data_IF_536313046853
#
_entry.id   IF_536313046853
#
_cell.length_a   1.000
_cell.length_b   1.000
_cell.length_c   1.000
_cell.angle_alpha   90.00
_cell.angle_beta   90.00
_cell.angle_gamma   90.00
#
_symmetry.space_group_name_H-M   'P 1'
#
loop_
_entity.id
_entity.type
_entity.pdbx_description
1 polymer ?
#
# COMPACT_ATOMS: atom_id res chain seq x y z
N UNK A 1 21.21 52.07 -24.00
CA UNK A 1 19.46 52.42 -23.93
C UNK A 1 19.05 51.50 -24.52
N UNK A 2 18.87 50.17 -24.05
CA UNK A 2 18.72 49.10 -24.75
C UNK A 2 16.53 49.67 -24.20
N UNK A 3 15.60 49.15 -24.62
CA UNK A 3 14.02 49.05 -24.18
C UNK A 3 13.81 48.13 -23.87
N UNK A 4 13.04 47.29 -22.88
CA UNK A 4 12.24 45.92 -22.32
C UNK A 4 11.80 45.62 -23.27
N UNK A 5 11.23 44.84 -23.40
CA UNK A 5 10.56 43.43 -24.21
C UNK A 5 9.36 43.33 -23.10
N UNK A 6 8.01 43.27 -23.38
CA UNK A 6 6.34 43.59 -23.09
C UNK A 6 5.73 42.15 -22.42
N UNK A 7 6.88 41.20 -22.48
CA UNK A 7 6.00 40.06 -22.34
C UNK A 7 6.00 39.20 -21.12
N UNK A 8 6.13 39.93 -19.99
CA UNK A 8 6.54 39.04 -19.00
C UNK A 8 5.08 39.40 -18.09
N UNK A 9 4.23 38.29 -17.83
CA UNK A 9 3.36 38.42 -16.76
C UNK A 9 3.82 38.20 -15.24
N UNK A 10 3.76 38.93 -14.51
CA UNK A 10 4.36 38.64 -13.17
C UNK A 10 3.44 37.28 -12.29
N UNK A 11 4.40 36.47 -11.92
CA UNK A 11 3.99 35.48 -10.88
C UNK A 11 3.19 35.71 -9.71
N UNK A 12 1.89 35.59 -9.27
CA UNK A 12 1.22 36.02 -8.01
C UNK A 12 2.33 35.82 -6.44
N UNK A 13 1.88 37.19 -6.03
CA UNK A 13 2.88 36.82 -4.62
C UNK A 13 2.53 35.51 -3.78
N UNK A 14 3.51 35.21 -3.03
CA UNK A 14 3.50 34.58 -2.29
C UNK A 14 2.70 35.29 -0.96
N UNK A 15 1.95 34.47 -0.16
CA UNK A 15 1.49 35.29 0.99
C UNK A 15 2.69 35.04 2.18
N UNK A 16 2.78 36.55 2.65
CA UNK A 16 3.94 36.93 3.60
C UNK A 16 3.08 36.44 4.91
N UNK A 17 4.21 35.95 5.94
CA UNK A 17 3.54 35.39 6.84
C UNK A 17 2.53 36.20 7.90
N UNK A 18 1.92 35.98 8.68
CA UNK A 18 1.17 36.04 9.61
C UNK A 18 1.26 35.01 10.95
N UNK A 19 2.31 35.68 11.94
CA UNK A 19 2.13 35.54 13.39
C UNK A 19 1.01 34.28 13.84
N UNK A 20 2.03 33.58 14.90
CA UNK A 20 0.81 32.13 14.86
C UNK A 20 0.00 32.55 16.15
N UNK A 21 -1.43 32.82 16.21
CA UNK A 21 -2.29 33.13 16.86
C UNK A 21 -2.53 31.13 17.46
N UNK A 22 -2.45 31.44 18.94
CA UNK A 22 -2.82 30.76 20.01
C UNK A 22 -4.13 29.46 19.33
N UNK A 23 -3.61 28.28 19.81
CA UNK A 23 -4.55 27.10 19.77
C UNK A 23 -5.03 26.73 20.44
N UNK A 24 -6.23 26.93 20.45
CA UNK A 24 -7.65 26.46 21.49
C UNK A 24 -7.80 24.90 21.14
N UNK A 25 -7.63 24.48 21.51
CA UNK A 25 -7.66 22.86 21.35
C UNK A 25 -9.92 22.42 20.69
N UNK A 26 -9.72 22.48 19.88
CA UNK A 26 -10.99 22.23 19.39
C UNK A 26 -11.20 20.14 19.15
N UNK A 27 -12.20 19.31 19.92
CA UNK A 27 -12.24 17.97 19.83
C UNK A 27 -12.37 17.38 18.40
N UNK A 28 -11.68 16.58 17.01
CA UNK A 28 -12.41 16.14 16.15
C UNK A 28 -13.38 15.16 16.58
N UNK A 29 -14.83 15.90 16.26
CA UNK A 29 -16.03 14.88 15.90
C UNK A 29 -15.94 14.14 14.41
N UNK A 30 -15.65 12.91 13.76
CA UNK A 30 -15.99 12.76 13.05
C UNK A 30 -17.42 11.93 13.25
N UNK A 31 -18.15 12.45 12.71
CA UNK A 31 -19.91 11.92 12.47
C UNK A 31 -19.63 11.01 11.04
N UNK A 32 -19.28 9.23 11.56
CA UNK A 32 -19.55 8.79 10.35
C UNK A 32 -20.91 8.67 9.56
N UNK A 33 -21.78 9.04 9.07
CA UNK A 33 -23.63 8.34 8.76
C UNK A 33 -23.24 7.37 7.80
N UNK A 34 -23.93 6.42 8.97
CA UNK A 34 -24.94 5.11 8.26
C UNK A 34 -25.88 5.48 7.13
N UNK A 35 -25.45 4.59 5.80
CA UNK A 35 -26.81 4.25 5.05
C UNK A 35 -26.83 2.96 4.54
N UNK A 36 -27.70 2.83 5.94
CA UNK A 36 -28.79 1.30 5.56
C UNK A 36 -29.35 1.83 4.57
N UNK A 37 -29.63 0.69 3.20
CA UNK A 37 -30.65 0.61 2.30
C UNK A 37 -30.67 -1.15 1.98
N UNK A 38 -31.51 -2.06 2.93
CA UNK A 38 -32.05 -2.88 2.95
C UNK A 38 -32.93 -3.11 1.45
N UNK A 39 -33.26 -4.19 0.81
CA UNK A 39 -34.06 -4.74 0.16
C UNK A 39 -33.78 -6.33 -0.12
N UNK A 40 -34.78 -6.55 0.08
CA UNK A 40 -35.42 -8.70 0.29
C UNK A 40 -35.21 -8.70 -1.19
N UNK A 41 -34.86 -10.10 -1.47
CA UNK A 41 -35.53 -10.90 -2.52
C UNK A 41 -35.31 -11.78 -2.60
N UNK A 42 -36.39 -12.92 -1.92
CA UNK A 42 -36.47 -14.52 -2.32
C UNK A 42 -36.24 -14.55 -3.00
N UNK A 43 -35.66 -15.91 -4.08
CA UNK A 43 -36.29 -16.78 -4.46
C UNK A 43 -34.85 -18.70 -4.20
N UNK A 44 -35.82 -19.19 -3.89
CA UNK A 44 -36.28 -21.21 -3.63
C UNK A 44 -35.61 -21.85 -4.61
N UNK A 45 -35.39 -22.74 -4.35
CA UNK A 45 -34.33 -24.04 -4.43
C UNK A 45 -34.78 -25.42 -4.84
N UNK A 46 -34.69 -25.13 -6.17
CA UNK A 46 -34.28 -26.80 -7.06
C UNK A 46 -34.19 -26.75 -7.96
N UNK A 47 -33.15 -28.11 -8.17
CA UNK A 47 -32.36 -29.11 -9.24
C UNK A 47 -31.65 -28.78 -9.27
N UNK A 48 -31.44 -30.61 -8.65
CA UNK A 48 -31.34 -31.66 -8.88
C UNK A 48 -29.91 -32.65 -9.34
N UNK A 49 -29.43 -33.39 -8.62
CA UNK A 49 -28.06 -34.58 -9.03
C UNK A 49 -28.38 -34.85 -10.18
N UNK A 50 -27.04 -35.44 -11.02
CA UNK A 50 -26.65 -36.38 -11.40
C UNK A 50 -25.14 -36.42 -11.97
N UNK A 51 -25.23 -37.99 -10.95
CA UNK A 51 -23.70 -38.63 -10.89
C UNK A 51 -22.75 -38.95 -11.89
N UNK A 52 -21.80 -39.51 -11.35
CA UNK A 52 -20.74 -40.05 -11.92
C UNK A 52 -20.08 -40.18 -13.64
N UNK A 53 -18.54 -40.03 -13.67
CA UNK A 53 -17.52 -41.61 -13.84
C UNK A 53 -16.27 -40.81 -14.48
N UNK A 54 -14.88 -40.80 -13.65
CA UNK A 54 -13.78 -41.10 -14.77
C UNK A 54 -13.68 -42.39 -14.96
N UNK A 55 -12.19 -42.55 -15.64
CA UNK A 55 -11.14 -42.08 -15.47
C UNK A 55 -10.17 -42.09 -17.24
N UNK A 56 -9.33 -41.55 -17.13
CA UNK A 56 -7.68 -42.00 -17.81
C UNK A 56 -8.23 -42.08 -19.41
N UNK A 57 -7.06 -41.23 -19.97
CA UNK A 57 -5.62 -41.83 -20.37
C UNK A 57 -4.53 -41.03 -21.30
N UNK A 58 -3.76 -41.20 -21.01
CA UNK A 58 -2.71 -40.32 -21.95
C UNK A 58 -2.45 -40.59 -23.04
N UNK A 59 -2.33 -39.42 -23.93
CA UNK A 59 -1.27 -39.90 -25.69
C UNK A 59 -0.90 -38.55 -25.88
N UNK A 60 0.54 -38.59 -25.99
CA UNK A 60 1.13 -37.89 -26.52
C UNK A 60 1.07 -37.48 -28.04
N UNK A 61 1.11 -36.31 -28.72
CA UNK A 61 1.14 -36.70 -30.33
C UNK A 61 2.22 -35.66 -30.89
N UNK A 62 2.45 -35.90 -31.57
CA UNK A 62 3.84 -35.13 -32.37
C UNK A 62 3.03 -33.72 -32.91
N UNK A 63 4.17 -33.10 -33.20
CA UNK A 63 4.11 -32.18 -34.45
C UNK A 63 3.00 -31.75 -35.64
N UNK A 64 2.67 -30.77 -36.33
CA UNK A 64 2.49 -30.07 -38.03
C UNK A 64 1.15 -30.42 -38.09
N UNK A 65 0.19 -29.52 -38.08
CA UNK A 65 0.01 -28.85 -39.20
C UNK A 65 -0.24 -27.25 -39.32
N UNK A 66 0.32 -26.59 -40.60
CA UNK A 66 0.02 -25.43 -41.00
C UNK A 66 -1.57 -26.02 -42.00
N UNK A 67 -2.78 -25.06 -41.45
CA UNK A 67 -3.58 -24.62 -42.30
C UNK A 67 -4.38 -23.82 -42.50
N UNK A 68 -4.44 -22.89 -43.11
CA UNK A 68 -5.57 -22.33 -43.83
C UNK A 68 -6.61 -21.47 -42.80
N UNK A 69 -5.97 -20.24 -42.55
CA UNK A 69 -6.78 -19.05 -41.89
C UNK A 69 -7.98 -19.10 -42.97
N UNK A 70 -9.58 -19.01 -42.74
CA UNK A 70 -10.13 -18.16 -43.47
C UNK A 70 -10.92 -17.37 -42.97
N UNK A 71 -10.96 -16.17 -44.02
CA UNK A 71 -11.59 -15.31 -43.74
C UNK A 71 -12.75 -14.97 -43.20
N UNK A 72 -13.00 -15.66 -42.14
CA UNK A 72 -14.11 -15.31 -41.10
C UNK A 72 -13.59 -14.65 -39.97
N UNK A 73 -12.66 -14.85 -39.62
CA UNK A 73 -12.18 -13.78 -38.17
C UNK A 73 -12.12 -12.58 -38.49
N UNK A 74 -11.64 -11.59 -40.06
CA UNK A 74 -11.75 -10.64 -39.84
C UNK A 74 -13.09 -9.66 -40.03
N UNK A 75 -14.52 -10.42 -40.03
CA UNK A 75 -15.61 -9.73 -39.85
C UNK A 75 -16.06 -9.46 -38.56
N UNK A 76 -15.58 -9.94 -37.36
CA UNK A 76 -16.00 -9.56 -35.94
C UNK A 76 -15.49 -7.95 -35.10
N UNK A 77 -14.37 -7.32 -36.17
CA UNK A 77 -13.62 -6.43 -35.31
C UNK A 77 -14.46 -4.95 -36.17
N UNK A 78 -15.51 -4.96 -36.85
CA UNK A 78 -16.23 -3.56 -37.51
C UNK A 78 -17.79 -3.64 -37.17
N UNK A 79 -17.63 -3.61 -35.65
CA UNK A 79 -18.63 -2.69 -34.81
C UNK A 79 -18.04 -2.45 -33.29
N UNK A 80 -17.49 -1.98 -32.87
CA UNK A 80 -17.63 -0.84 -31.78
C UNK A 80 -18.90 0.90 -32.78
N UNK A 81 -19.65 0.77 -31.89
CA UNK A 81 -20.31 1.92 -32.63
C UNK A 81 -19.59 3.01 -32.12
N UNK A 82 -19.12 3.78 -33.26
CA UNK A 82 -18.64 4.97 -33.57
C UNK A 82 -18.98 6.34 -32.69
N UNK A 83 -20.51 5.62 -32.54
CA UNK A 83 -21.31 6.36 -31.60
C UNK A 83 -21.87 7.36 -30.61
N UNK A 84 -20.72 5.69 -29.41
CA UNK A 84 -20.78 6.94 -28.25
C UNK A 84 -19.54 7.42 -28.05
N UNK A 85 -18.67 7.78 -28.81
CA UNK A 85 -17.00 8.71 -28.99
C UNK A 85 -17.82 10.36 -28.95
N UNK A 86 -18.76 10.43 -29.60
CA UNK A 86 -19.23 11.84 -29.63
C UNK A 86 -19.93 12.33 -28.83
N UNK A 87 -20.47 11.50 -27.45
CA UNK A 87 -21.28 11.73 -26.64
C UNK A 87 -20.74 12.45 -25.32
N UNK A 88 -19.91 12.38 -24.96
CA UNK A 88 -18.86 12.91 -23.48
C UNK A 88 -18.31 14.36 -23.57
N UNK A 89 -19.24 15.25 -23.50
CA UNK A 89 -18.81 16.01 -23.26
C UNK A 89 -17.31 16.34 -21.70
N UNK A 90 -16.12 17.30 -22.24
CA UNK A 90 -15.43 18.07 -20.87
C UNK A 90 -16.28 18.01 -19.55
N UNK A 91 -17.64 19.16 -19.49
CA UNK A 91 -17.95 18.99 -18.46
C UNK A 91 -18.66 17.67 -17.56
N UNK A 92 -19.31 17.05 -18.56
CA UNK A 92 -19.87 15.76 -18.27
C UNK A 92 -18.43 14.77 -17.53
N UNK A 93 -17.07 14.80 -18.04
CA UNK A 93 -16.31 14.05 -17.71
C UNK A 93 -16.09 14.17 -16.80
N UNK A 94 -16.10 15.56 -16.10
CA UNK A 94 -15.65 16.06 -14.83
C UNK A 94 -16.44 16.12 -13.82
N UNK A 95 -17.77 16.00 -14.43
CA UNK A 95 -18.83 15.73 -13.00
C UNK A 95 -18.65 14.22 -12.89
N UNK A 96 -18.70 13.73 -13.81
CA UNK A 96 -18.57 11.96 -13.45
C UNK A 96 -17.23 11.10 -13.73
N UNK A 97 -16.21 11.98 -13.14
CA UNK A 97 -14.97 11.20 -13.26
C UNK A 97 -14.76 10.07 -12.42
N UNK A 98 -15.04 10.32 -11.39
CA UNK A 98 -15.13 9.01 -10.24
C UNK A 98 -15.83 7.90 -10.64
N UNK A 99 -16.77 7.78 -11.67
CA UNK A 99 -17.11 6.54 -11.94
C UNK A 99 -16.87 6.01 -12.99
N UNK A 100 -16.40 7.16 -13.79
CA UNK A 100 -15.23 6.80 -15.01
C UNK A 100 -14.20 6.25 -15.05
N UNK A 101 -13.30 6.54 -14.02
CA UNK A 101 -11.61 6.53 -13.96
C UNK A 101 -11.68 5.25 -13.17
N UNK A 102 -12.37 4.50 -12.27
CA UNK A 102 -11.86 3.40 -12.18
C UNK A 102 -12.17 2.39 -13.20
N UNK A 103 -12.59 2.49 -14.91
CA UNK A 103 -12.96 1.57 -15.69
C UNK A 103 -11.74 1.19 -16.53
N UNK A 104 -10.73 2.46 -16.43
CA UNK A 104 -9.40 2.76 -16.94
C UNK A 104 -8.03 2.14 -15.84
N UNK A 105 -8.41 2.24 -14.84
CA UNK A 105 -7.18 1.86 -13.59
C UNK A 105 -7.30 0.50 -13.29
N UNK A 106 -6.23 -0.64 -12.93
CA UNK A 106 -6.08 -1.66 -12.57
C UNK A 106 -7.30 -3.11 -13.39
N UNK A 107 -7.36 -2.86 -14.44
CA UNK A 107 -8.22 -4.06 -15.21
C UNK A 107 -9.74 -3.57 -15.25
N UNK A 108 -9.95 -2.18 -14.89
CA UNK A 108 -11.44 -1.95 -14.85
C UNK A 108 -11.95 -2.18 -12.91
N UNK A 109 -10.56 -2.74 -12.47
CA UNK A 109 -11.01 -3.10 -10.97
C UNK A 109 -10.15 -2.56 -10.17
N UNK A 110 -9.92 -1.68 -9.84
CA UNK A 110 -9.12 -0.56 -8.98
C UNK A 110 -9.51 -1.03 -7.52
N UNK A 111 -8.59 -0.97 -6.68
CA UNK A 111 -8.48 -1.41 -4.87
C UNK A 111 -8.85 0.00 -4.78
N UNK A 112 -9.78 -0.39 -4.01
CA UNK A 112 -10.60 0.73 -3.08
C UNK A 112 -9.62 2.26 -2.60
N UNK A 113 -8.83 1.54 -1.80
CA UNK A 113 -7.57 2.28 -0.92
C UNK A 113 -7.17 3.08 -2.21
N UNK A 114 -6.71 2.55 -3.54
CA UNK A 114 -5.97 3.22 -4.70
C UNK A 114 -7.24 4.25 -4.71
N UNK A 115 -8.37 3.92 -5.33
CA UNK A 115 -9.40 5.22 -5.74
C UNK A 115 -9.69 6.30 -4.87
N UNK A 116 -9.91 5.86 -3.30
CA UNK A 116 -9.41 7.12 -2.27
C UNK A 116 -8.17 8.06 -2.68
N UNK A 117 -7.04 7.35 -2.17
CA UNK A 117 -6.12 8.07 -2.94
C UNK A 117 -6.14 8.88 -3.79
N UNK A 118 -6.27 8.35 -5.02
CA UNK A 118 -6.35 9.24 -6.06
C UNK A 118 -7.31 10.02 -6.38
N UNK A 119 -8.64 10.00 -5.85
CA UNK A 119 -9.71 10.95 -5.45
C UNK A 119 -9.14 12.26 -4.99
N UNK A 120 -8.72 12.20 -3.80
CA UNK A 120 -7.81 13.12 -2.67
C UNK A 120 -6.65 13.95 -3.72
N UNK A 121 -5.84 13.02 -4.38
CA UNK A 121 -4.72 13.94 -5.71
C UNK A 121 -5.41 14.85 -6.63
N UNK A 122 -6.53 14.17 -7.38
CA UNK A 122 -7.37 14.68 -8.65
C UNK A 122 -8.07 15.89 -7.84
N UNK A 123 -8.55 16.17 -6.37
CA UNK A 123 -9.24 17.10 -6.29
C UNK A 123 -8.44 17.77 -5.85
N UNK A 124 -7.37 17.96 -5.54
CA UNK A 124 -6.21 18.78 -5.06
C UNK A 124 -5.64 19.11 -6.04
N UNK A 125 -4.97 19.06 -7.12
CA UNK A 125 -5.00 18.75 -8.69
C UNK A 125 -6.30 19.95 -9.31
N UNK A 126 -7.33 20.08 -8.74
CA UNK A 126 -9.08 20.58 -9.24
C UNK A 126 -8.81 21.88 -8.59
N UNK A 127 -8.62 21.92 -7.30
CA UNK A 127 -8.29 22.99 -6.14
C UNK A 127 -7.53 23.84 -6.65
N UNK A 128 -6.50 23.37 -7.46
CA UNK A 128 -5.27 24.52 -7.84
C UNK A 128 -5.98 25.13 -9.11
N UNK A 129 -6.60 23.91 -10.23
CA UNK A 129 -6.67 24.66 -11.08
C UNK A 129 -7.80 25.51 -11.14
N UNK A 130 -8.83 25.98 -10.27
CA UNK A 130 -9.68 26.89 -9.89
C UNK A 130 -9.26 28.04 -9.23
N UNK A 131 -7.80 28.26 -8.55
CA UNK A 131 -6.84 28.83 -8.15
C UNK A 131 -6.08 30.03 -9.30
N UNK A 132 -5.68 29.10 -10.27
CA UNK A 132 -5.30 29.98 -11.26
C UNK A 132 -6.17 30.53 -12.09
N UNK A 133 -7.66 29.94 -11.90
CA UNK A 133 -8.72 30.42 -13.50
C UNK A 133 -8.39 29.87 -14.54
N UNK A 134 -8.21 28.19 -14.61
CA UNK A 134 -8.13 27.35 -15.42
C UNK A 134 -8.71 26.59 -15.23
N UNK A 135 -9.71 25.75 -16.54
CA UNK A 135 -10.29 24.26 -16.72
C UNK A 135 -9.75 23.24 -16.73
N UNK A 136 -9.68 22.66 -16.16
CA UNK A 136 -8.54 21.23 -15.54
C UNK A 136 -8.67 20.40 -16.91
N UNK A 137 -9.32 20.46 -18.10
CA UNK A 137 -9.19 20.07 -19.37
C UNK A 137 -8.35 20.95 -20.46
N UNK A 138 -7.72 21.90 -19.93
CA UNK A 138 -7.25 22.98 -20.64
C UNK A 138 -6.18 23.39 -20.49
N UNK A 139 -5.52 22.83 -19.01
CA UNK A 139 -4.02 22.04 -18.99
C UNK A 139 -3.33 21.92 -19.59
N UNK A 140 -1.77 22.68 -20.02
CA UNK A 140 -0.81 21.98 -20.89
C UNK A 140 -0.16 21.83 -20.35
N UNK A 141 1.41 21.38 -20.73
CA UNK A 141 2.29 20.87 -19.79
C UNK A 141 2.77 21.84 -19.45
N UNK A 142 2.97 23.27 -19.96
CA UNK A 142 3.59 24.32 -18.83
C UNK A 142 2.78 24.40 -17.86
N UNK A 143 1.28 24.41 -17.47
CA UNK A 143 0.74 24.55 -17.08
C UNK A 143 0.85 23.28 -15.29
N UNK A 144 1.01 22.42 -16.08
CA UNK A 144 1.35 20.58 -14.96
C UNK A 144 2.67 20.66 -14.54
N UNK A 145 3.62 21.72 -15.26
CA UNK A 145 4.92 21.62 -14.70
C UNK A 145 4.84 22.95 -13.06
N UNK A 146 4.09 24.02 -13.58
CA UNK A 146 3.42 24.98 -12.95
C UNK A 146 2.96 24.83 -11.23
N UNK A 147 1.98 22.77 -11.33
CA UNK A 147 1.33 22.70 -11.19
C UNK A 147 2.20 21.60 -9.20
N UNK A 148 3.79 21.32 -10.20
CA UNK A 148 4.58 20.29 -9.32
C UNK A 148 5.81 21.11 -8.70
N UNK A 149 5.88 22.82 -9.37
CA UNK A 149 6.52 23.70 -8.97
C UNK A 149 5.77 23.99 -7.52
N UNK A 150 4.23 24.04 -7.31
CA UNK A 150 3.57 24.43 -6.56
C UNK A 150 3.37 23.50 -5.54
N UNK A 151 3.30 22.06 -5.45
CA UNK A 151 3.62 20.92 -4.89
C UNK A 151 4.92 20.86 -4.03
N UNK A 152 5.77 21.27 -4.61
CA UNK A 152 7.23 21.43 -4.29
C UNK A 152 7.06 23.10 -3.20
N UNK A 153 6.83 23.74 -3.18
CA UNK A 153 6.72 24.79 -2.83
C UNK A 153 5.41 24.66 -1.42
N UNK A 154 4.77 23.86 -1.47
CA UNK A 154 3.76 22.52 -0.24
C UNK A 154 4.76 22.47 0.64
N UNK A 155 6.21 21.78 0.13
CA UNK A 155 6.72 20.87 1.46
C UNK A 155 6.30 19.53 0.96
N UNK A 156 5.90 19.15 -0.37
CA UNK A 156 6.13 17.65 -0.31
C UNK A 156 7.17 17.39 -0.92
N UNK A 157 7.54 15.68 -0.56
CA UNK A 157 8.71 15.28 -1.09
C UNK A 157 8.46 14.78 -2.59
N UNK A 158 9.82 14.26 -3.57
CA UNK A 158 9.68 14.02 -4.36
C UNK A 158 8.73 12.25 -4.51
N UNK A 159 8.94 11.41 -3.97
CA UNK A 159 8.32 10.00 -3.75
C UNK A 159 6.36 10.69 -3.60
N UNK A 160 6.09 12.05 -2.55
CA UNK A 160 4.72 12.00 -2.55
C UNK A 160 4.21 12.94 -3.80
N UNK A 161 4.97 13.27 -4.58
CA UNK A 161 4.79 14.37 -6.12
C UNK A 161 4.75 13.43 -7.06
N UNK A 162 5.61 12.11 -7.09
CA UNK A 162 5.56 11.47 -7.65
C UNK A 162 4.40 10.47 -7.76
N UNK A 163 3.99 10.17 -6.49
CA UNK A 163 2.58 9.05 -6.51
C UNK A 163 1.59 10.24 -6.64
N UNK A 164 1.07 11.35 -6.64
CA UNK A 164 0.37 12.37 -6.64
C UNK A 164 0.23 12.47 -8.62
N UNK A 165 1.01 12.69 -9.35
CA UNK A 165 1.62 12.56 -10.43
C UNK A 165 0.63 11.34 -11.09
N UNK A 166 0.98 10.28 -10.40
CA UNK A 166 0.82 9.06 -10.99
C UNK A 166 -0.82 9.27 -11.22
N UNK A 167 -1.57 9.35 -10.24
CA UNK A 167 -3.23 9.54 -10.04
C UNK A 167 -3.74 10.82 -11.25
N UNK A 168 -2.90 11.66 -11.08
CA UNK A 168 -3.47 12.79 -13.01
C UNK A 168 -3.07 12.58 -13.70
N UNK A 169 -1.81 11.72 -13.96
CA UNK A 169 -1.89 10.72 -15.08
C UNK A 169 -2.56 9.95 -16.01
N UNK A 170 -3.12 9.27 -14.74
CA UNK A 170 -4.08 8.51 -15.19
C UNK A 170 -5.50 8.63 -15.45
N UNK A 171 -5.76 9.69 -14.56
CA UNK A 171 -6.80 11.12 -15.26
C UNK A 171 -7.57 11.42 -16.72
N UNK A 172 -6.29 12.08 -16.91
CA UNK A 172 -5.54 12.35 -18.47
C UNK A 172 -5.41 11.60 -19.43
N UNK A 173 -4.84 10.48 -19.09
CA UNK A 173 -4.85 9.09 -19.82
C UNK A 173 -6.64 8.43 -20.07
N UNK A 174 -7.18 8.88 -18.99
CA UNK A 174 -8.74 8.25 -19.45
C UNK A 174 -9.47 9.00 -20.20
N UNK A 175 -9.32 10.39 -19.66
CA UNK A 175 -9.79 11.53 -20.57
C UNK A 175 -9.66 11.78 -22.30
N UNK A 176 -7.80 11.47 -22.28
CA UNK A 176 -7.57 10.98 -23.40
C UNK A 176 -8.11 9.85 -24.53
N UNK A 177 -8.22 8.70 -23.85
CA UNK A 177 -8.49 7.58 -24.38
C UNK A 177 -10.38 7.29 -25.15
N UNK A 178 -11.11 9.02 -24.37
CA UNK A 178 -12.06 8.98 -24.75
C UNK A 178 -12.04 10.22 -25.68
N UNK A 179 -11.47 10.49 -25.64
CA UNK A 179 -11.41 11.58 -26.83
C UNK A 179 -11.64 13.01 -26.84
N UNK A 180 -11.34 13.08 -25.22
CA UNK A 180 -12.24 14.52 -24.68
C UNK A 180 -11.08 15.94 -24.70
N UNK A 181 -9.99 15.10 -24.42
CA UNK A 181 -8.29 15.77 -24.96
C UNK A 181 -7.73 15.47 -26.12
N UNK A 182 -6.90 16.00 -26.86
CA UNK A 182 -6.20 15.29 -27.66
C UNK A 182 -4.65 14.63 -27.17
N UNK A 183 -4.36 15.25 -26.32
CA UNK A 183 -3.07 15.27 -25.78
C UNK A 183 -2.83 14.99 -24.11
N UNK A 184 -2.36 13.83 -23.23
CA UNK A 184 -2.20 13.65 -21.90
C UNK A 184 -1.16 14.81 -21.67
N UNK A 185 -1.32 15.92 -20.88
CA UNK A 185 -0.64 16.96 -20.91
C UNK A 185 0.53 16.73 -19.62
N UNK A 186 0.29 15.66 -19.16
CA UNK A 186 1.38 15.12 -18.18
C UNK A 186 2.61 13.95 -18.37
N UNK A 187 2.60 13.58 -20.24
CA UNK A 187 3.24 12.39 -20.98
C UNK A 187 4.46 12.81 -20.51
N UNK A 188 5.02 13.95 -20.64
CA UNK A 188 6.44 14.24 -20.47
C UNK A 188 7.04 14.74 -19.25
N UNK A 189 5.87 14.66 -18.36
CA UNK A 189 6.42 15.16 -16.75
C UNK A 189 7.28 13.62 -15.76
N UNK A 190 7.93 14.36 -15.72
CA UNK A 190 9.06 12.97 -14.73
C UNK A 190 8.97 14.13 -13.34
N UNK A 191 9.30 13.32 -11.98
CA UNK A 191 9.50 13.71 -10.94
C UNK A 191 10.99 12.71 -10.83
N UNK A 192 11.81 13.36 -10.40
CA UNK A 192 12.79 12.58 -9.32
C UNK A 192 12.86 11.11 -9.32
N UNK A 193 13.40 10.45 -9.26
CA UNK A 193 12.91 9.52 -8.21
C UNK A 193 13.55 9.89 -6.82
N UNK A 194 13.41 9.66 -5.85
CA UNK A 194 13.89 9.62 -4.60
C UNK A 194 15.19 9.00 -4.57
N UNK A 195 16.50 9.47 -4.36
CA UNK A 195 17.69 8.58 -4.34
C UNK A 195 17.16 7.29 -3.67
N UNK A 196 17.70 6.39 -3.59
CA UNK A 196 17.25 4.96 -2.75
C UNK A 196 18.11 4.68 -1.40
N UNK A 197 18.75 6.08 -0.71
CA UNK A 197 19.66 6.60 -0.03
C UNK A 197 19.06 6.37 1.83
N UNK A 198 17.76 6.30 1.76
CA UNK A 198 17.23 6.16 3.33
C UNK A 198 17.41 5.04 3.47
N UNK A 199 18.41 4.91 4.56
CA UNK A 199 18.56 3.57 5.52
C UNK A 199 17.37 2.86 6.04
N UNK A 200 17.22 1.59 5.62
CA UNK A 200 15.93 1.30 5.92
C UNK A 200 16.11 1.10 7.66
N UNK A 201 14.71 2.11 8.12
CA UNK A 201 14.76 1.35 9.55
C UNK A 201 13.89 -0.24 10.19
N UNK A 202 14.91 -1.05 10.67
CA UNK A 202 14.66 -1.95 11.05
C UNK A 202 14.94 -1.90 12.33
N UNK A 203 14.42 -3.40 13.34
CA UNK A 203 14.89 -3.24 14.87
C UNK A 203 15.83 -4.63 14.74
N UNK A 204 16.98 -5.08 15.44
CA UNK A 204 17.72 -6.60 15.56
C UNK A 204 16.98 -7.43 16.57
N UNK A 205 16.99 -8.45 16.75
CA UNK A 205 16.25 -9.77 17.69
C UNK A 205 16.16 -9.37 18.46
N UNK A 206 17.30 -8.72 19.38
CA UNK A 206 17.28 -7.74 20.85
C UNK A 206 16.28 -7.18 21.21
N UNK A 207 15.95 -5.73 20.13
CA UNK A 207 15.07 -5.12 20.19
C UNK A 207 13.80 -5.41 20.08
N UNK A 208 13.66 -6.51 19.02
CA UNK A 208 11.87 -6.83 18.90
C UNK A 208 11.76 -7.60 20.41
N UNK A 209 12.76 -7.99 20.96
CA UNK A 209 12.24 -8.69 22.12
C UNK A 209 12.02 -7.64 23.21
N UNK A 210 12.49 -6.50 23.28
CA UNK A 210 12.48 -5.41 24.11
C UNK A 210 11.12 -4.69 24.18
N UNK A 211 10.44 -4.87 22.71
CA UNK A 211 9.11 -4.40 22.45
C UNK A 211 8.24 -5.39 22.92
N UNK A 212 8.40 -6.62 23.13
CA UNK A 212 7.32 -7.62 23.67
C UNK A 212 7.92 -7.54 24.49
N UNK A 213 9.09 -7.28 25.31
CA UNK A 213 9.03 -7.16 27.36
C UNK A 213 7.95 -6.34 27.29
N UNK A 214 8.30 -4.71 26.96
CA UNK A 214 7.18 -3.95 26.73
C UNK A 214 5.63 -4.29 26.80
N UNK A 215 5.48 -4.89 26.30
CA UNK A 215 3.78 -5.63 26.19
C UNK A 215 3.87 -6.88 27.30
N UNK A 216 4.39 -7.44 27.66
CA UNK A 216 4.56 -8.35 28.77
C UNK A 216 4.48 -8.10 30.18
N UNK A 217 4.77 -6.42 30.28
CA UNK A 217 3.87 -5.84 31.62
C UNK A 217 2.78 -5.43 31.75
N UNK A 218 2.23 -5.79 30.90
CA UNK A 218 0.47 -5.90 30.54
C UNK A 218 -0.05 -6.70 31.66
N UNK A 219 -1.04 -6.09 32.25
CA UNK A 219 -2.04 -7.36 33.84
C UNK A 219 -2.58 -7.96 32.59
N UNK A 220 -3.49 -7.40 31.54
CA UNK A 220 -4.81 -7.79 30.61
C UNK A 220 -4.14 -8.59 29.86
N UNK A 221 -4.33 -10.28 29.84
CA UNK A 221 -3.57 -11.44 29.33
C UNK A 221 -4.19 -11.40 27.72
N UNK A 222 -5.77 -10.33 27.34
CA UNK A 222 -6.13 -10.21 26.02
C UNK A 222 -5.15 -9.07 25.25
N UNK A 223 -5.10 -8.47 25.90
CA UNK A 223 -3.99 -7.35 25.58
C UNK A 223 -2.72 -7.53 25.43
N UNK A 224 -1.86 -8.31 26.53
CA UNK A 224 -1.00 -8.43 26.22
C UNK A 224 -0.58 -9.47 24.91
N UNK A 225 -0.91 -10.59 25.00
CA UNK A 225 -1.10 -11.39 23.96
C UNK A 225 -1.19 -11.17 22.67
N UNK A 226 -2.34 -10.24 22.63
CA UNK A 226 -2.47 -9.37 21.07
C UNK A 226 -1.40 -9.08 20.68
N UNK A 227 -1.22 -7.72 21.46
CA UNK A 227 0.08 -7.08 20.61
C UNK A 227 1.45 -7.52 20.68
N UNK A 228 1.81 -8.29 21.46
CA UNK A 228 2.93 -9.37 21.52
C UNK A 228 2.92 -10.50 20.14
N UNK A 229 1.65 -11.13 19.83
CA UNK A 229 1.46 -11.56 18.44
C UNK A 229 1.48 -10.73 17.44
N UNK A 230 1.06 -9.74 17.36
CA UNK A 230 1.11 -8.50 16.59
C UNK A 230 2.87 -8.48 15.94
N UNK A 231 3.68 -8.21 16.91
CA UNK A 231 5.07 -7.62 16.93
C UNK A 231 5.59 -8.94 16.06
N UNK A 232 5.33 -10.20 16.43
CA UNK A 232 5.79 -11.71 16.09
C UNK A 232 5.36 -11.78 14.21
N UNK A 233 4.21 -11.16 14.05
CA UNK A 233 3.53 -11.52 12.88
C UNK A 233 3.91 -10.44 12.08
N UNK A 234 4.55 -9.93 12.54
CA UNK A 234 5.17 -8.51 11.33
C UNK A 234 6.62 -8.21 11.88
N UNK A 235 7.34 -8.30 12.53
CA UNK A 235 8.77 -8.50 13.05
C UNK A 235 9.47 -9.51 12.88
N UNK A 236 8.57 -10.90 12.93
CA UNK A 236 9.68 -12.16 12.47
C UNK A 236 9.00 -12.82 11.26
N UNK A 237 7.62 -13.11 11.25
CA UNK A 237 7.08 -13.36 10.27
C UNK A 237 6.78 -12.39 8.59
N UNK A 238 7.14 -11.39 8.62
CA UNK A 238 7.07 -10.24 7.82
C UNK A 238 5.76 -9.83 7.53
N UNK A 239 4.44 -10.62 8.11
CA UNK A 239 3.41 -9.69 7.48
C UNK A 239 3.18 -7.82 7.49
N UNK A 240 2.35 -7.91 6.55
CA UNK A 240 1.68 -6.09 6.18
C UNK A 240 0.98 -6.30 6.97
N UNK A 241 0.81 -4.54 7.87
CA UNK A 241 -0.52 -4.09 8.82
C UNK A 241 -1.86 -4.38 7.98
N UNK A 242 -1.66 -4.62 6.44
CA UNK A 242 -3.35 -4.68 6.22
C UNK A 242 -3.57 -5.96 6.13
N UNK A 243 -2.30 -7.26 5.76
CA UNK A 243 -2.56 -8.61 6.04
C UNK A 243 -2.76 -9.10 7.59
N UNK A 244 -2.28 -8.14 9.00
CA UNK A 244 -3.02 -8.68 9.48
C UNK A 244 -4.17 -8.06 10.02
N UNK A 245 -4.63 -7.02 9.63
CA UNK A 245 -6.52 -6.55 9.85
C UNK A 245 -7.31 -7.40 8.99
N UNK A 246 -6.78 -7.88 7.87
CA UNK A 246 -7.52 -8.85 7.28
C UNK A 246 -7.87 -10.59 7.66
N UNK A 247 -6.79 -10.43 9.15
CA UNK A 247 -6.85 -12.17 9.22
C UNK A 247 -8.07 -11.96 9.54
N UNK A 248 -8.86 -13.90 9.59
CA UNK A 248 -9.29 -14.26 10.47
C UNK A 248 -9.06 -15.54 11.70
N UNK A 249 -10.07 -15.85 12.29
CA UNK A 249 -9.38 -17.08 12.88
C UNK A 249 -9.35 -18.35 12.21
N UNK A 250 -10.71 -18.83 11.56
CA UNK A 250 -10.46 -19.37 10.03
C UNK A 250 -9.42 -19.24 9.00
N UNK A 251 -8.65 -18.54 9.12
CA UNK A 251 -7.37 -18.61 8.37
C UNK A 251 -6.39 -19.21 9.17
N UNK A 252 -6.37 -19.54 10.54
CA UNK A 252 -5.06 -20.18 10.83
C UNK A 252 -5.73 -21.60 11.02
N UNK A 253 -4.62 -22.61 10.80
CA UNK A 253 -4.70 -23.75 10.51
C UNK A 253 -3.70 -24.21 12.06
N UNK A 254 -4.16 -24.94 13.47
CA UNK A 254 -3.30 -25.30 14.32
C UNK A 254 -3.01 -26.23 14.49
N UNK A 255 -3.36 -27.15 13.54
CA UNK A 255 -2.75 -28.50 13.31
C UNK A 255 -1.55 -28.65 12.62
N UNK A 256 -1.59 -27.91 12.06
CA UNK A 256 -0.30 -27.93 11.15
C UNK A 256 0.95 -26.56 11.35
N UNK A 257 0.63 -25.36 12.19
CA UNK A 257 0.64 -24.45 12.20
C UNK A 257 0.81 -24.07 11.23
N UNK A 258 -0.49 -23.36 10.28
CA UNK A 258 -0.15 -22.58 9.50
C UNK A 258 -1.27 -21.66 9.61
N UNK A 259 -0.70 -20.26 8.48
CA UNK A 259 -1.69 -19.04 7.98
C UNK A 259 -2.52 -18.86 6.88
N UNK A 260 -3.25 -19.31 6.67
CA UNK A 260 -3.48 -18.19 5.52
C UNK A 260 -3.76 -16.55 5.12
N UNK A 261 -3.07 -16.18 4.29
CA UNK A 261 -2.81 -14.76 4.28
C UNK A 261 -3.45 -13.93 3.26
N UNK A 262 -4.11 -13.35 3.62
CA UNK A 262 -5.25 -12.63 2.00
C UNK A 262 -4.10 -11.45 1.95
N UNK A 263 -3.55 -11.67 0.52
CA UNK A 263 -2.40 -10.29 0.22
C UNK A 263 -3.12 -9.20 -1.12
N UNK A 264 -2.14 -8.49 -1.25
CA UNK A 264 -2.94 -7.22 -2.57
C UNK A 264 -2.34 -8.10 -3.51
N UNK A 265 -3.53 -9.09 -4.54
CA UNK A 265 -3.33 -10.02 -5.46
C UNK A 265 -2.48 -11.41 -5.45
N UNK A 266 -2.21 -11.91 -4.54
CA UNK A 266 -1.86 -12.91 -4.08
C UNK A 266 -1.85 -13.42 -2.45
N UNK A 267 -2.78 -14.34 -2.21
CA UNK A 267 -2.86 -14.90 -1.22
C UNK A 267 -1.84 -16.27 -1.06
N UNK A 268 -1.39 -16.28 0.09
CA UNK A 268 -0.40 -16.92 0.42
C UNK A 268 -0.46 -17.86 2.01
N UNK A 269 -0.03 -19.32 1.64
CA UNK A 269 0.32 -19.79 3.22
C UNK A 269 1.87 -19.58 4.08
N UNK A 270 1.53 -19.51 5.06
CA UNK A 270 3.11 -19.10 5.83
C UNK A 270 2.59 -20.10 7.04
N UNK A 271 4.28 -20.34 7.22
CA UNK A 271 4.57 -21.58 8.56
C UNK A 271 5.19 -20.73 9.45
N UNK A 272 4.44 -20.08 10.71
CA UNK A 272 5.06 -19.16 11.54
C UNK A 272 5.83 -20.10 12.43
N UNK A 273 6.84 -19.26 13.12
CA UNK A 273 7.78 -20.46 14.05
C UNK A 273 6.96 -20.25 15.26
N UNK A 274 7.66 -21.13 15.95
CA UNK A 274 6.27 -22.24 17.15
C UNK A 274 6.46 -20.85 18.49
N UNK A 275 7.08 -20.29 18.35
CA UNK A 275 6.56 -18.87 19.68
C UNK A 275 5.91 -17.76 19.01
N UNK A 276 5.56 -17.65 17.65
CA UNK A 276 4.45 -16.92 17.01
C UNK A 276 3.42 -17.71 17.37
N UNK A 277 3.51 -18.96 17.17
CA UNK A 277 1.86 -19.91 17.55
C UNK A 277 1.56 -19.93 18.43
N UNK A 278 2.17 -20.32 20.10
CA UNK A 278 2.34 -19.86 21.24
C UNK A 278 1.81 -18.85 21.55
N UNK A 279 1.66 -17.48 21.24
CA UNK A 279 1.62 -16.41 21.15
C UNK A 279 0.15 -16.40 20.74
N UNK A 280 -0.15 -16.50 19.66
CA UNK A 280 -1.56 -16.84 18.69
C UNK A 280 -2.20 -17.79 19.87
N UNK A 281 -2.36 -18.73 19.88
CA UNK A 281 -2.58 -19.56 21.05
C UNK A 281 -3.04 -19.12 22.15
N UNK A 282 -2.37 -18.55 23.23
CA UNK A 282 -2.14 -17.55 23.72
C UNK A 282 -3.37 -16.42 24.20
N UNK A 283 -3.14 -16.28 22.75
CA UNK A 283 -4.33 -14.56 22.75
C UNK A 283 -5.55 -15.02 22.83
N UNK A 284 -5.88 -16.33 21.57
CA UNK A 284 -7.37 -16.80 21.19
C UNK A 284 -8.09 -17.43 22.74
N UNK A 285 -7.20 -17.91 23.63
CA UNK A 285 -7.33 -18.29 25.16
C UNK A 285 -8.01 -17.03 26.25
N UNK A 286 -7.36 -15.96 25.65
CA UNK A 286 -7.60 -14.60 26.53
C UNK A 286 -8.79 -13.92 26.02
N UNK A 287 -9.26 -14.46 24.69
CA UNK A 287 -10.34 -14.02 23.83
C UNK A 287 -11.52 -14.47 24.58
N UNK A 288 -13.06 -13.11 24.41
CA UNK A 288 -14.37 -13.29 25.11
C UNK A 288 -14.60 -14.67 24.49
N UNK A 289 -15.29 -15.39 24.78
CA UNK A 289 -16.32 -16.23 24.43
C UNK A 289 -17.08 -16.11 23.10
N UNK A 290 -17.68 -15.11 23.08
CA UNK A 290 -18.75 -14.14 22.32
C UNK A 290 -18.08 -13.35 21.04
N UNK A 291 -17.39 -13.22 20.29
CA UNK A 291 -17.04 -12.53 19.05
C UNK A 291 -17.86 -12.04 18.41
N UNK A 292 -18.08 -10.71 17.51
CA UNK A 292 -19.19 -11.04 16.43
C UNK A 292 -18.74 -11.16 15.25
N UNK A 293 -19.19 -11.55 14.66
CA UNK A 293 -18.79 -11.96 13.67
C UNK A 293 -18.71 -10.66 12.20
N UNK A 294 -17.65 -10.83 11.32
CA UNK A 294 -17.37 -9.62 10.41
C UNK A 294 -17.86 -9.97 8.73
N UNK A 295 -19.11 -10.26 8.28
CA UNK A 295 -19.53 -11.10 7.50
C UNK A 295 -20.05 -12.51 8.30
N UNK A 296 -19.12 -13.51 6.79
CA UNK A 296 -19.10 -14.71 7.40
C UNK A 296 -17.60 -14.87 8.19
N UNK A 297 -17.01 -14.12 8.50
CA UNK A 297 -15.76 -14.56 9.44
C UNK A 297 -15.56 -14.04 10.41
N UNK A 298 -15.14 -14.73 11.53
CA UNK A 298 -14.67 -14.14 13.15
C UNK A 298 -13.33 -13.29 12.96
N UNK A 299 -12.86 -12.22 13.32
CA UNK A 299 -11.99 -11.38 13.22
C UNK A 299 -10.70 -12.17 13.94
N UNK A 300 -9.44 -11.92 13.65
CA UNK A 300 -8.50 -12.47 14.39
C UNK A 300 -8.12 -11.32 15.37
N UNK A 301 -8.02 -10.65 15.38
CA UNK A 301 -7.30 -9.32 16.08
C UNK A 301 -8.43 -8.35 16.46
N UNK A 302 -9.00 -8.33 17.58
CA UNK A 302 -9.99 -7.69 18.33
C UNK A 302 -9.75 -6.22 18.42
N UNK A 303 -10.48 -4.99 18.59
CA UNK A 303 -10.06 -3.62 19.22
C UNK A 303 -10.97 -3.76 21.03
N UNK A 304 -9.86 -3.30 21.55
CA UNK A 304 -10.61 -2.73 22.98
C UNK A 304 -11.00 -1.40 23.10
N UNK A 305 -11.02 -0.70 22.11
CA UNK A 305 -11.59 0.79 22.39
C UNK A 305 -12.81 0.84 22.80
N UNK A 306 -13.48 2.08 23.42
CA UNK A 306 -14.58 2.13 23.97
C UNK A 306 -15.90 1.78 23.26
N UNK A 307 -15.54 2.50 21.79
CA UNK A 307 -16.60 2.47 20.61
C UNK A 307 -17.13 1.34 19.92
N UNK A 308 -16.09 0.72 19.84
CA UNK A 308 -15.43 -0.70 19.09
C UNK A 308 -15.10 -2.05 19.57
N UNK A 309 -15.88 -1.95 20.63
CA UNK A 309 -14.71 -3.12 22.14
C UNK A 309 -15.51 -4.75 21.37
N UNK A 310 -14.46 -5.40 20.84
CA UNK A 310 -14.35 -6.94 20.21
C UNK A 310 -14.63 -6.47 18.95
N UNK A 311 -15.34 -5.51 18.35
CA UNK A 311 -15.00 -5.35 16.79
C UNK A 311 -13.42 -6.17 16.40
N UNK A 312 -13.17 -5.72 14.59
CA UNK A 312 -12.53 -6.02 13.90
C UNK A 312 -10.92 -5.45 14.37
N UNK A 313 -9.83 -5.21 14.78
CA UNK A 313 -8.98 -4.16 14.85
C UNK A 313 -8.52 -3.54 13.70
N UNK A 314 -8.83 -2.40 13.72
CA UNK A 314 -8.21 -1.40 12.36
C UNK A 314 -7.07 -1.22 12.07
N UNK A 315 -6.46 -0.75 11.07
CA UNK A 315 -5.03 -0.66 10.33
C UNK A 315 -4.76 0.36 11.17
N UNK A 316 -5.37 1.61 11.67
CA UNK A 316 -5.04 2.24 12.54
C UNK A 316 -4.97 2.46 14.06
N UNK A 317 -5.94 1.46 14.24
CA UNK A 317 -5.55 1.34 15.37
C UNK A 317 -4.51 -0.27 15.20
N UNK A 318 -4.06 -1.38 14.58
CA UNK A 318 -2.58 -1.69 14.76
C UNK A 318 -1.61 -0.51 14.78
N UNK A 319 -1.45 0.22 13.62
CA UNK A 319 -0.30 1.39 13.93
C UNK A 319 0.02 2.30 15.04
N UNK A 320 -0.85 2.56 15.42
CA UNK A 320 -1.32 2.92 17.19
C UNK A 320 -0.38 2.14 18.18
N UNK A 321 -1.07 0.76 18.02
CA UNK A 321 -0.48 -0.16 18.88
C UNK A 321 1.19 -0.29 18.82
N UNK A 322 1.25 -0.32 17.49
CA UNK A 322 2.84 -0.07 17.17
C UNK A 322 3.75 0.84 17.26
N UNK A 323 3.50 1.99 16.97
CA UNK A 323 3.57 3.42 17.15
C UNK A 323 3.82 3.62 19.37
N UNK A 324 2.81 2.99 19.58
CA UNK A 324 2.96 3.22 21.50
C UNK A 324 3.93 2.79 21.52
N UNK A 325 4.13 1.20 21.54
CA UNK A 325 5.69 0.69 21.58
C UNK A 325 7.31 1.06 21.41
N UNK A 326 7.22 1.64 20.47
CA UNK A 326 8.38 2.63 20.08
C UNK A 326 8.42 4.00 20.38
N UNK A 327 7.26 4.31 20.85
CA UNK A 327 7.52 6.03 22.19
C UNK A 327 8.09 4.71 23.16
N UNK A 328 7.75 4.23 23.73
CA UNK A 328 7.63 3.67 25.30
C UNK A 328 9.11 2.79 25.24
N UNK A 329 9.44 2.66 24.15
CA UNK A 329 11.29 2.02 24.16
C UNK A 329 11.96 2.71 23.72
N UNK A 330 11.88 3.90 23.43
CA UNK A 330 12.44 5.46 22.79
C UNK A 330 13.29 4.74 21.57
N UNK A 331 12.65 3.71 20.65
CA UNK A 331 12.55 3.31 19.30
C UNK A 331 11.86 4.44 18.31
N UNK A 332 11.23 5.16 18.84
CA UNK A 332 10.34 5.62 18.00
C UNK A 332 11.28 7.24 17.30
N UNK A 333 11.87 7.16 15.99
CA UNK A 333 12.26 8.22 15.58
C UNK A 333 11.52 8.27 14.03
N UNK A 334 11.91 9.95 13.53
CA UNK A 334 11.30 10.43 12.42
C UNK A 334 11.00 9.35 11.00
N UNK A 335 10.09 8.98 10.51
CA UNK A 335 10.37 8.19 9.29
C UNK A 335 10.13 6.63 10.05
N UNK A 336 9.79 6.26 10.90
CA UNK A 336 9.95 4.83 11.91
C UNK A 336 8.45 4.56 11.90
N UNK A 337 7.92 3.57 11.41
CA UNK A 337 6.36 3.27 11.35
C UNK A 337 6.63 1.47 11.73
N UNK A 338 5.01 1.24 11.65
CA UNK A 338 4.41 -0.13 11.57
C UNK A 338 5.62 -1.20 10.36
N UNK A 339 5.68 -0.29 9.28
CA UNK A 339 6.48 -0.64 8.42
C UNK A 339 8.16 -1.22 9.03
N UNK A 340 8.58 -0.81 9.67
CA UNK A 340 10.10 -0.77 10.12
C UNK A 340 10.19 -2.13 10.59
N UNK A 341 8.57 -2.77 11.75
CA UNK A 341 8.77 -3.67 11.65
C UNK A 341 8.89 -5.04 10.96
N UNK A 342 7.88 -4.79 9.58
CA UNK A 342 8.48 -6.06 8.73
C UNK A 342 9.93 -5.98 8.00
N UNK A 343 10.48 -4.69 7.90
CA UNK A 343 11.96 -4.10 7.54
C UNK A 343 12.57 -5.23 8.25
N UNK A 344 12.44 -5.44 9.79
CA UNK A 344 13.47 -6.13 10.91
C UNK A 344 13.16 -7.81 9.85
N UNK A 345 12.26 -8.24 10.21
CA UNK A 345 11.63 -9.46 9.45
C UNK A 345 12.57 -10.00 8.22
N UNK A 346 12.45 -8.76 7.31
CA UNK A 346 13.50 -9.20 6.04
C UNK A 346 15.13 -8.76 6.38
N UNK A 347 15.63 -8.14 7.27
CA UNK A 347 16.85 -7.80 7.38
C UNK A 347 17.62 -8.79 8.14
N UNK A 348 17.21 -9.40 9.57
CA UNK A 348 17.16 -10.44 9.70
C UNK A 348 17.06 -11.24 9.35
N UNK A 349 16.07 -11.68 8.56
CA UNK A 349 16.52 -12.98 7.93
C UNK A 349 17.47 -13.47 7.01
N UNK A 350 17.54 -12.15 6.08
CA UNK A 350 18.93 -11.99 5.22
C UNK A 350 19.72 -12.39 6.19
N UNK A 351 20.15 -11.44 7.15
CA UNK A 351 21.28 -11.60 7.66
C UNK A 351 21.58 -12.93 8.37
N UNK A 352 20.94 -13.48 8.84
CA UNK A 352 21.38 -15.47 9.13
C UNK A 352 21.13 -15.96 8.00
N UNK A 353 20.46 -16.51 6.81
CA UNK A 353 20.90 -16.75 6.09
C UNK A 353 21.13 -16.70 4.50
N UNK A 354 21.71 -15.51 4.72
CA UNK A 354 21.64 -15.21 3.20
C UNK A 354 21.30 -15.30 2.02
N UNK A 355 20.08 -16.04 1.87
CA UNK A 355 18.98 -16.44 1.03
C UNK A 355 17.77 -15.52 0.45
N UNK A 356 18.24 -14.16 -0.65
CA UNK A 356 17.10 -13.77 -0.84
C UNK A 356 16.11 -14.14 -1.33
N UNK A 357 16.17 -15.05 -2.15
CA UNK A 357 14.71 -16.02 -2.74
C UNK A 357 13.98 -15.70 -1.49
N UNK A 358 14.42 -17.12 -0.51
CA UNK A 358 13.49 -17.11 0.68
C UNK A 358 13.28 -15.78 1.87
N UNK A 359 14.32 -15.05 2.01
CA UNK A 359 13.49 -13.67 2.27
C UNK A 359 12.12 -13.18 1.14
N UNK A 360 11.98 -12.89 -0.09
CA UNK A 360 11.60 -12.71 -1.14
C UNK A 360 10.12 -13.78 -0.59
N UNK A 361 10.13 -15.33 -0.98
CA UNK A 361 8.93 -16.07 -1.15
C UNK A 361 8.52 -15.56 0.62
N UNK A 362 9.14 -15.78 1.79
CA UNK A 362 8.14 -15.38 2.83
C UNK A 362 8.02 -13.81 3.20
N UNK A 363 8.45 -12.80 2.59
CA UNK A 363 7.62 -11.85 2.27
C UNK A 363 6.78 -11.74 1.29
N UNK A 364 6.60 -12.53 0.55
CA UNK A 364 5.71 -12.29 -0.17
C UNK A 364 5.72 -11.24 -0.97
N UNK A 365 7.19 -10.97 -1.84
CA UNK A 365 7.40 -9.62 -2.32
C UNK A 365 6.87 -10.42 -4.17
N UNK A 366 6.55 -9.61 -5.04
CA UNK A 366 6.27 -9.70 -6.07
C UNK A 366 7.51 -9.73 -7.27
N UNK A 367 7.97 -8.39 -6.88
CA UNK A 367 9.22 -7.54 -7.67
C UNK A 367 10.47 -8.00 -6.53
N UNK A 368 11.24 -8.59 -7.46
CA UNK A 368 12.61 -8.91 -6.55
C UNK A 368 13.80 -7.91 -6.30
N UNK A 369 13.32 -6.20 -6.71
CA UNK A 369 13.82 -5.40 -6.28
C UNK A 369 13.85 -4.93 -5.16
N UNK A 370 12.51 -5.33 -4.60
CA UNK A 370 11.89 -4.89 -3.32
C UNK A 370 12.66 -5.51 -2.25
N UNK A 371 13.39 -7.15 -2.62
CA UNK A 371 14.01 -7.98 -1.68
C UNK A 371 15.44 -7.47 -1.84
N UNK A 372 16.05 -6.99 -3.11
CA UNK A 372 17.56 -6.79 -2.90
C UNK A 372 17.81 -5.53 -2.15
N UNK A 373 16.96 -5.04 -1.80
CA UNK A 373 17.12 -4.04 -0.62
C UNK A 373 17.84 -4.18 0.86
N UNK A 374 17.35 -5.33 1.07
CA UNK A 374 17.80 -5.96 2.36
C UNK A 374 19.47 -6.48 2.60
N UNK A 375 20.04 -6.94 0.96
CA UNK A 375 21.49 -7.53 0.90
C UNK A 375 22.28 -6.09 1.05
N UNK A 376 21.44 -4.92 0.27
CA UNK A 376 22.72 -4.19 0.16
C UNK A 376 22.76 -2.90 1.87
N UNK A 377 21.49 -3.38 2.64
CA UNK A 377 21.25 -3.01 3.78
C UNK A 377 22.67 -3.75 4.99
N UNK A 378 22.64 -4.75 4.40
CA UNK A 378 23.36 -6.20 5.28
C UNK A 378 25.01 -5.87 5.00
N UNK A 379 25.41 -5.46 3.25
CA UNK A 379 26.57 -5.38 3.04
C UNK A 379 26.88 -3.84 3.49
N UNK A 380 26.00 -2.88 3.25
CA UNK A 380 26.75 -1.62 4.06
C UNK A 380 26.98 -1.51 5.80
N UNK A 381 26.21 -2.81 6.37
CA UNK A 381 26.59 -2.68 8.07
C UNK A 381 27.72 -3.63 8.07
N UNK A 382 28.09 -4.51 7.14
CA UNK A 382 29.34 -5.11 6.84
C UNK A 382 30.53 -4.81 6.32
N UNK A 383 30.75 -3.93 5.66
CA UNK A 383 31.32 -3.37 4.71
C UNK A 383 31.76 -2.17 5.29
N UNK A 384 32.60 -2.22 6.49
CA UNK A 384 33.47 -1.59 6.92
C UNK A 384 34.87 -0.76 6.08
N UNK A 385 34.31 -0.89 4.86
CA UNK A 385 35.33 0.05 3.86
C UNK A 385 36.28 0.56 4.14
N UNK A 386 36.05 1.68 4.72
CA UNK A 386 37.16 2.72 5.59
C UNK A 386 38.14 1.88 6.35
N UNK A 387 37.69 0.89 6.80
CA UNK A 387 38.67 -0.34 7.92
C UNK A 387 39.87 -0.61 7.58
N UNK A 388 40.17 -0.95 6.40
CA UNK A 388 41.20 -0.76 5.58
C UNK A 388 42.10 0.10 5.40
N UNK A 389 41.59 1.51 5.60
CA UNK A 389 42.62 2.72 5.53
C UNK A 389 42.65 3.72 6.64
N UNK A 390 42.56 2.74 7.81
CA UNK A 390 42.65 3.45 9.46
C UNK A 390 43.46 3.56 10.14
N UNK A 391 44.46 4.91 9.94
CA UNK A 391 45.78 4.94 10.58
C UNK A 391 46.05 3.84 11.47
N UNK A 392 47.13 2.89 11.53
CA UNK A 392 47.46 2.05 13.09
C UNK A 392 48.62 2.70 13.32
N UNK A 393 48.78 2.65 14.74
CA UNK A 393 50.08 3.17 15.06
C UNK A 393 50.89 1.62 14.16
N UNK A 394 52.20 2.84 14.06
CA UNK A 394 53.65 1.57 13.53
C UNK A 394 53.96 0.62 14.61
N UNK A 395 53.92 -0.37 14.60
CA UNK A 395 54.45 -1.34 15.73
C UNK A 395 56.54 -0.79 15.10
N UNK A 396 56.35 0.27 16.40
CA UNK A 396 57.95 0.11 17.03
C UNK A 396 58.30 -1.33 17.06
N UNK A 397 59.09 -1.43 15.64
CA UNK A 397 60.22 -2.75 16.18
C UNK A 397 61.80 -2.72 17.07
N UNK A 398 61.15 -2.96 18.65
CA UNK A 398 62.29 -3.05 19.46
C UNK A 398 63.36 -3.49 18.40
N UNK A 399 64.51 -2.67 17.87
CA UNK A 399 65.77 -3.31 17.72
C UNK A 399 67.04 -3.82 18.83
#
# INVERSE_FOLDING_TARGET
MSSPNPNTTPLPPSPRGGEPLAVGGVPCTTDDAENDVASAGAIDPHAQKVSDVAPATSHTFSASNAAVRTDAEDAFVEAVPTAVASVMSPDYFLAHWQEILPRYIGHGRPAFDTMVHYTSYINQFFDWCAAIHRHPMEVTDYEMRGFLEWLYGQGYKDDTIAVKLVAIRRFFAAAERLHIIAENPCQDIYVPNATPDELIHFFTPDQLFEICAFYGENEDPFLRERNISIVYLMGVEGMRNVEIHRMNREDIDMDVNSIFVRGKGHDRRIFPCEETMAHLRAYLAACPAKVAKDGAFTPMFLSASRGHKFGRLSRNGIRFIMDQSLIETGFKKPGVSCHAFRHSAGTNLYAATKDLRLVQDTLGHRDPKTTARYAHVQERMNNRRTAAIVPRPHEVKDK
#
